data_IF_890990678172
#
_entry.id   IF_890990678172
#
_cell.length_a   1.000
_cell.length_b   1.000
_cell.length_c   1.000
_cell.angle_alpha   90.00
_cell.angle_beta   90.00
_cell.angle_gamma   90.00
#
_symmetry.space_group_name_H-M   'P 1'
#
loop_
_entity.id
_entity.type
_entity.pdbx_description
1 polymer ?
#
# COMPACT_ATOMS: atom_id res chain seq x y z
N UNK A 1 18.18 10.86 -8.59
CA UNK A 1 16.67 10.31 -9.08
C UNK A 1 16.39 9.40 -10.24
N UNK A 2 16.20 10.34 -11.45
CA UNK A 2 15.42 9.51 -11.97
C UNK A 2 16.47 7.95 -12.34
N UNK A 3 17.91 8.14 -12.91
CA UNK A 3 18.73 7.38 -12.91
C UNK A 3 18.23 5.51 -11.99
N UNK A 4 18.09 6.22 -11.10
CA UNK A 4 17.72 5.05 -9.91
C UNK A 4 16.88 3.85 -9.93
N UNK A 5 15.82 4.67 -10.29
CA UNK A 5 14.06 4.22 -10.56
C UNK A 5 14.48 3.21 -11.88
N UNK A 6 15.12 3.65 -12.89
CA UNK A 6 15.39 2.89 -14.03
C UNK A 6 16.24 2.03 -14.32
N UNK A 7 17.05 1.80 -13.27
CA UNK A 7 17.79 0.58 -13.28
C UNK A 7 17.44 -0.69 -12.15
N UNK A 8 16.55 -0.74 -11.65
CA UNK A 8 15.85 -0.90 -10.92
C UNK A 8 14.87 -1.93 -11.66
N UNK A 9 14.10 -1.67 -12.31
CA UNK A 9 13.08 -2.06 -13.56
C UNK A 9 13.44 -3.25 -14.56
N UNK A 10 14.58 -3.22 -14.52
CA UNK A 10 14.61 -4.19 -15.27
C UNK A 10 15.11 -5.73 -15.22
N UNK A 11 14.54 -6.40 -13.73
CA UNK A 11 14.23 -7.15 -13.04
C UNK A 11 14.12 -7.42 -11.72
N UNK A 12 13.12 -5.95 -11.54
CA UNK A 12 12.86 -5.67 -10.11
C UNK A 12 11.63 -6.41 -9.21
N UNK A 13 11.28 -6.88 -8.07
CA UNK A 13 9.98 -6.95 -7.23
C UNK A 13 10.05 -5.96 -6.87
N UNK A 14 8.71 -5.23 -6.67
CA UNK A 14 7.98 -4.81 -5.88
C UNK A 14 7.39 -5.37 -4.82
N UNK A 15 7.69 -5.30 -3.40
CA UNK A 15 7.66 -5.59 -2.28
C UNK A 15 6.61 -4.27 -1.51
N UNK A 16 5.35 -4.93 -1.44
CA UNK A 16 4.15 -4.14 -0.65
C UNK A 16 4.29 -4.69 0.49
N UNK A 17 4.34 -3.69 1.72
CA UNK A 17 3.85 -4.03 3.11
C UNK A 17 2.70 -3.63 3.40
N UNK A 18 1.54 -4.47 3.33
CA UNK A 18 0.56 -4.48 3.89
C UNK A 18 -0.41 -3.76 3.23
N UNK A 19 -0.85 -4.06 2.37
CA UNK A 19 -2.04 -3.87 1.28
C UNK A 19 -2.92 -3.16 1.34
N UNK A 20 -3.55 -3.89 2.71
CA UNK A 20 -4.60 -3.41 3.52
C UNK A 20 -4.06 -1.83 4.04
N UNK A 21 -3.22 -1.45 4.63
CA UNK A 21 -2.68 -0.39 5.28
C UNK A 21 -1.91 0.54 4.67
N UNK A 22 -1.96 0.83 3.55
CA UNK A 22 -1.94 1.81 2.28
C UNK A 22 -3.45 3.03 2.58
N UNK A 23 -3.85 3.64 3.42
CA UNK A 23 -5.17 3.90 3.72
C UNK A 23 -4.69 5.31 4.57
N UNK A 24 -5.02 6.29 4.25
CA UNK A 24 -5.11 7.98 4.97
C UNK A 24 -6.18 7.59 6.33
N UNK A 25 -5.09 7.67 7.26
CA UNK A 25 -5.53 7.83 8.73
C UNK A 25 -6.64 8.94 9.00
N UNK A 26 -7.14 9.69 7.82
CA UNK A 26 -7.94 10.58 8.03
C UNK A 26 -9.47 10.25 7.49
N UNK A 27 -9.12 9.21 6.75
CA UNK A 27 -10.48 8.20 6.10
C UNK A 27 -11.11 7.06 6.84
N UNK A 28 -12.61 7.16 8.07
CA UNK A 28 -12.79 5.61 8.61
C UNK A 28 -13.56 5.04 7.35
N UNK A 29 -13.32 5.26 6.52
CA UNK A 29 -13.98 4.13 5.23
C UNK A 29 -13.36 2.72 4.65
N UNK A 30 -12.03 2.66 5.66
CA UNK A 30 -11.76 1.49 5.43
C UNK A 30 -11.54 -0.41 6.16
N UNK A 31 -12.35 0.03 7.11
CA UNK A 31 -12.48 -1.02 7.43
C UNK A 31 -14.37 -1.25 7.83
N UNK A 32 -14.90 -2.57 7.00
CA UNK A 32 -16.43 -2.82 7.14
C UNK A 32 -16.69 -4.02 8.37
N UNK A 33 -17.77 -3.89 8.84
CA UNK A 33 -18.38 -5.19 8.97
C UNK A 33 -18.50 -5.93 8.10
N UNK A 34 -18.49 -6.69 7.07
CA UNK A 34 -19.23 -6.96 5.56
C UNK A 34 -20.82 -8.38 7.00
N UNK A 35 -19.70 -9.00 7.55
CA UNK A 35 -21.29 -9.91 8.37
C UNK A 35 -20.87 -10.25 9.82
N UNK A 36 -22.48 -10.45 10.41
CA UNK A 36 -22.99 -10.17 11.68
C UNK A 36 -23.41 -11.97 11.91
N UNK A 37 -22.59 -12.49 12.90
CA UNK A 37 -23.28 -14.20 12.62
C UNK A 37 -23.61 -13.69 14.46
N UNK A 38 -24.96 -13.86 14.65
CA UNK A 38 -25.64 -13.49 16.17
C UNK A 38 -25.77 -15.50 16.67
N UNK A 39 -25.74 -15.93 17.47
CA UNK A 39 -25.72 -17.15 18.09
C UNK A 39 -27.60 -17.18 18.26
N UNK A 40 -28.00 -18.55 18.76
CA UNK A 40 -29.65 -18.86 18.61
C UNK A 40 -30.19 -17.52 19.29
N UNK A 41 -30.93 -16.92 19.18
CA UNK A 41 -31.76 -16.26 20.38
C UNK A 41 -31.77 -14.60 20.04
N UNK A 42 -30.44 -14.42 19.71
CA UNK A 42 -29.88 -13.05 19.56
C UNK A 42 -30.18 -12.62 18.05
N UNK A 43 -30.54 -11.03 18.64
CA UNK A 43 -30.80 -10.34 16.78
C UNK A 43 -28.96 -9.84 16.60
N UNK A 44 -28.98 -9.34 15.48
CA UNK A 44 -27.97 -8.71 15.24
C UNK A 44 -28.16 -7.61 15.75
N UNK A 45 -28.88 -6.66 15.97
CA UNK A 45 -29.11 -5.67 16.99
C UNK A 45 -28.44 -5.21 18.07
N UNK A 46 -28.73 -6.52 19.10
CA UNK A 46 -28.26 -6.79 20.03
C UNK A 46 -26.72 -6.69 20.29
N UNK A 47 -26.43 -7.82 19.18
CA UNK A 47 -25.32 -8.47 19.17
C UNK A 47 -24.38 -6.98 19.03
N UNK A 48 -24.38 -6.12 18.03
CA UNK A 48 -23.77 -4.90 17.73
C UNK A 48 -24.01 -4.17 18.68
N UNK A 49 -25.28 -3.51 19.01
CA UNK A 49 -25.12 -2.50 20.48
C UNK A 49 -24.07 -3.30 21.45
N UNK A 50 -23.82 -4.68 21.95
CA UNK A 50 -23.01 -4.99 22.87
C UNK A 50 -21.94 -4.66 22.49
N UNK A 51 -21.32 -4.99 21.17
CA UNK A 51 -19.99 -4.97 20.61
C UNK A 51 -19.42 -3.51 20.33
N UNK A 52 -20.31 -2.34 20.29
CA UNK A 52 -20.07 -1.40 20.66
C UNK A 52 -20.28 -0.56 21.44
N UNK A 53 -20.72 -0.79 22.38
CA UNK A 53 -20.75 -0.44 24.12
C UNK A 53 -19.16 -0.71 24.62
N UNK A 54 -18.88 -2.09 23.72
CA UNK A 54 -17.64 -2.28 24.60
C UNK A 54 -16.27 -1.53 23.93
N UNK A 55 -16.77 -2.12 22.54
CA UNK A 55 -15.61 -1.12 21.83
C UNK A 55 -15.12 0.16 21.06
N UNK A 56 -16.69 0.80 22.06
CA UNK A 56 -16.08 2.53 21.58
C UNK A 56 -15.07 2.87 22.41
N UNK A 57 -14.84 2.57 23.60
CA UNK A 57 -13.38 2.91 24.77
C UNK A 57 -12.41 2.01 24.09
N UNK A 58 -12.04 2.01 23.39
CA UNK A 58 -10.79 1.16 22.54
C UNK A 58 -10.10 1.75 21.43
N UNK A 59 -9.01 2.02 21.79
CA UNK A 59 -8.21 2.89 20.64
C UNK A 59 -7.91 1.85 19.61
N UNK A 60 -8.43 0.91 19.41
CA UNK A 60 -7.75 -0.43 18.52
C UNK A 60 -8.35 0.08 17.18
N UNK A 61 -7.87 -0.33 16.02
CA UNK A 61 -8.35 0.26 14.82
C UNK A 61 -9.78 -0.97 14.57
N UNK A 62 -9.63 -1.93 14.84
CA UNK A 62 -11.25 -2.84 14.41
C UNK A 62 -12.07 -2.43 15.24
N UNK A 63 -11.98 -2.00 16.45
CA UNK A 63 -12.99 -1.34 17.34
C UNK A 63 -13.74 -0.01 16.78
N UNK A 64 -13.01 0.69 15.58
CA UNK A 64 -13.36 2.00 15.32
C UNK A 64 -14.46 1.32 14.17
N UNK A 65 -14.54 0.28 12.96
CA UNK A 65 -15.58 -0.22 12.14
C UNK A 65 -16.51 -0.68 13.25
N UNK A 66 -16.74 -1.10 14.35
CA UNK A 66 -18.18 -1.76 15.00
C UNK A 66 -18.40 -0.70 15.27
N UNK A 67 -17.98 0.67 15.98
CA UNK A 67 -18.48 1.61 16.04
C UNK A 67 -19.20 2.65 15.31
N UNK A 68 -18.51 3.07 13.93
CA UNK A 68 -18.88 3.26 12.76
C UNK A 68 -20.04 2.39 12.38
N UNK A 69 -20.35 1.36 12.19
CA UNK A 69 -21.51 0.32 11.59
C UNK A 69 -22.55 0.66 12.94
N UNK A 70 -21.96 0.51 13.98
CA UNK A 70 -23.58 0.55 14.84
C UNK A 70 -24.11 1.83 14.67
N UNK A 71 -23.08 3.30 14.82
CA UNK A 71 -23.67 4.56 14.82
C UNK A 71 -24.50 4.66 12.99
N UNK A 72 -24.08 4.41 12.02
CA UNK A 72 -24.75 4.23 10.93
C UNK A 72 -26.18 3.42 10.94
N UNK A 73 -26.16 2.54 11.47
CA UNK A 73 -27.40 1.77 11.95
C UNK A 73 -28.43 2.68 13.23
N UNK A 74 -27.85 3.16 13.68
CA UNK A 74 -28.53 4.32 14.32
C UNK A 74 -28.68 3.78 15.99
N UNK A 75 -27.65 2.67 16.33
CA UNK A 75 -27.83 1.81 17.50
C UNK A 75 -27.04 3.39 18.32
N UNK A 76 -27.73 2.71 19.52
CA UNK A 76 -27.09 3.57 20.65
C UNK A 76 -25.52 2.80 21.81
N UNK A 77 -24.91 2.97 22.03
CA UNK A 77 -24.10 2.48 22.93
C UNK A 77 -24.69 2.49 24.30
N UNK A 78 -24.53 1.86 25.36
CA UNK A 78 -24.91 1.65 27.13
C UNK A 78 -23.21 1.84 27.60
N UNK A 79 -23.28 2.82 28.83
CA UNK A 79 -22.28 3.09 29.56
C UNK A 79 -21.66 1.33 30.12
N UNK A 80 -20.65 1.02 29.85
CA UNK A 80 -19.80 0.31 30.51
C UNK A 80 -18.78 0.37 31.93
N UNK A 81 -18.88 -0.09 32.85
CA UNK A 81 -18.12 0.28 34.04
C UNK A 81 -17.06 -1.03 33.93
N UNK A 82 -16.12 -0.70 34.47
CA UNK A 82 -14.80 -1.89 34.83
C UNK A 82 -14.04 -2.21 33.84
N UNK A 83 -13.98 -1.49 32.34
CA UNK A 83 -13.52 -1.66 31.22
C UNK A 83 -11.86 -1.49 31.47
N UNK A 84 -11.54 -2.88 30.49
CA UNK A 84 -10.16 -3.04 30.36
C UNK A 84 -9.86 -3.50 29.43
N UNK A 85 -8.94 -3.20 28.59
CA UNK A 85 -8.31 -3.67 27.57
C UNK A 85 -7.05 -4.60 27.85
N UNK A 86 -6.96 -5.83 26.93
CA UNK A 86 -6.06 -7.42 27.43
C UNK A 86 -5.27 -6.82 26.38
N UNK A 87 -3.99 -6.22 26.20
CA UNK A 87 -3.26 -6.43 25.24
C UNK A 87 -2.93 -7.59 24.31
N UNK A 88 -3.17 -7.64 22.92
CA UNK A 88 -2.99 -8.69 22.46
C UNK A 88 -4.34 -10.04 22.95
N UNK A 89 -4.94 -9.93 23.19
CA UNK A 89 -6.13 -10.70 23.83
C UNK A 89 -7.36 -10.12 23.31
N UNK A 90 -8.19 -9.24 23.97
CA UNK A 90 -9.17 -8.92 23.73
C UNK A 90 -10.08 -7.61 24.54
N UNK A 91 -10.75 -7.49 25.01
CA UNK A 91 -11.66 -6.18 26.06
C UNK A 91 -12.68 -7.53 26.75
N UNK A 92 -12.86 -6.58 27.99
CA UNK A 92 -13.76 -7.11 29.38
C UNK A 92 -14.47 -5.65 29.62
N UNK A 93 -15.34 -5.98 30.20
CA UNK A 93 -16.21 -4.76 30.62
C UNK A 93 -17.36 -4.90 31.39
N UNK A 94 -18.33 -4.25 32.25
CA UNK A 94 -19.11 -4.91 32.88
C UNK A 94 -20.37 -3.80 32.18
N UNK A 95 -21.74 -4.20 31.99
CA UNK A 95 -22.92 -3.97 31.32
C UNK A 95 -23.92 -4.25 32.06
N UNK A 96 -24.89 -2.61 33.20
CA UNK A 96 -25.86 -3.75 33.98
C UNK A 96 -25.16 -4.61 34.95
N UNK A 97 -24.67 -4.79 35.80
CA UNK A 97 -23.90 -5.75 36.32
C UNK A 97 -23.72 -7.03 35.64
N UNK A 98 -23.70 -7.24 34.46
CA UNK A 98 -23.12 -8.43 33.39
C UNK A 98 -21.80 -8.23 32.92
N UNK A 99 -20.85 -8.81 33.04
CA UNK A 99 -20.03 -9.27 32.31
C UNK A 99 -19.90 -9.90 30.77
N UNK A 100 -18.85 -8.41 30.07
CA UNK A 100 -18.97 -9.16 28.49
C UNK A 100 -17.10 -8.68 28.35
N UNK A 101 -17.26 -9.82 27.38
CA UNK A 101 -16.15 -10.22 27.11
C UNK A 101 -16.10 -10.00 25.15
N UNK A 102 -14.94 -9.26 24.76
CA UNK A 102 -14.96 -9.44 22.98
C UNK A 102 -13.39 -9.70 23.11
N UNK A 103 -13.52 -10.68 21.97
CA UNK A 103 -12.13 -10.43 21.54
C UNK A 103 -11.55 -11.65 20.27
N UNK A 104 -10.39 -12.10 20.64
CA UNK A 104 -9.44 -13.28 19.16
C UNK A 104 -10.16 -14.42 19.35
N UNK A 105 -10.99 -15.80 18.26
CA UNK A 105 -10.88 -16.46 18.56
C UNK A 105 -10.30 -17.49 19.59
N UNK A 106 -8.87 -17.58 19.74
CA UNK A 106 -7.90 -17.86 20.88
C UNK A 106 -8.56 -17.50 21.90
N UNK A 107 -8.25 -16.09 22.42
CA UNK A 107 -8.38 -15.94 23.83
C UNK A 107 -9.96 -16.43 23.99
N UNK A 108 -10.90 -16.46 23.53
CA UNK A 108 -12.63 -16.53 23.36
C UNK A 108 -12.82 -17.94 24.07
N UNK A 109 -11.71 -18.88 23.30
CA UNK A 109 -11.58 -20.51 23.56
C UNK A 109 -11.28 -20.70 24.56
N UNK A 110 -9.71 -19.69 25.10
CA UNK A 110 -9.00 -20.38 26.28
C UNK A 110 -10.25 -19.84 27.58
N UNK A 111 -11.27 -18.71 27.38
CA UNK A 111 -11.91 -17.98 28.55
C UNK A 111 -13.02 -18.96 28.87
N UNK A 112 -13.77 -18.84 27.61
CA UNK A 112 -15.73 -19.61 27.54
C UNK A 112 -15.16 -21.06 27.09
N UNK A 113 -14.21 -21.18 26.41
CA UNK A 113 -14.88 -22.84 25.53
C UNK A 113 -15.23 -22.58 24.66
N UNK A 114 -14.85 -22.54 23.33
CA UNK A 114 -16.22 -22.06 21.77
C UNK A 114 -16.42 -23.46 22.06
N UNK A 115 -17.92 -23.74 20.98
CA UNK A 115 -18.68 -25.13 20.40
C UNK A 115 -17.56 -24.77 19.14
N UNK A 116 -17.97 -26.34 18.35
CA UNK A 116 -17.43 -26.28 17.32
C UNK A 116 -17.93 -25.64 16.20
N UNK A 117 -19.16 -25.08 15.77
CA UNK A 117 -19.71 -24.47 14.98
C UNK A 117 -19.29 -22.75 15.09
N UNK A 118 -18.80 -22.53 16.37
CA UNK A 118 -18.08 -21.28 16.58
C UNK A 118 -16.87 -21.10 15.73
N UNK A 119 -15.96 -22.30 15.95
CA UNK A 119 -14.70 -22.31 15.54
C UNK A 119 -14.71 -22.61 13.88
N UNK A 120 -15.68 -23.30 13.05
CA UNK A 120 -16.41 -23.07 12.19
C UNK A 120 -16.52 -22.13 10.98
N UNK A 121 -17.30 -21.17 11.87
CA UNK A 121 -17.80 -20.20 11.43
C UNK A 121 -16.59 -19.02 11.13
N UNK A 122 -15.60 -18.96 12.34
CA UNK A 122 -14.82 -17.96 12.58
C UNK A 122 -13.41 -18.24 11.51
N UNK A 123 -13.30 -19.96 11.33
CA UNK A 123 -12.32 -19.95 9.84
C UNK A 123 -12.79 -19.83 8.67
N UNK A 124 -13.88 -20.04 8.62
CA UNK A 124 -14.94 -20.03 7.01
C UNK A 124 -14.46 -18.37 7.34
N UNK A 125 -14.66 -17.34 8.04
CA UNK A 125 -14.38 -15.81 7.71
C UNK A 125 -12.52 -15.58 7.72
N UNK A 126 -12.15 -16.08 8.54
CA UNK A 126 -10.63 -16.26 8.23
C UNK A 126 -10.05 -16.42 7.01
N UNK A 127 -10.76 -17.44 6.28
CA UNK A 127 -10.55 -17.76 5.02
C UNK A 127 -11.30 -16.99 4.10
N UNK A 128 -12.19 -16.00 3.91
CA UNK A 128 -12.71 -15.25 3.30
C UNK A 128 -11.19 -13.97 3.68
N UNK A 129 -10.57 -13.67 3.99
CA UNK A 129 -9.44 -12.31 4.38
C UNK A 129 -10.20 -11.60 5.58
N UNK A 130 -11.48 -12.04 6.10
CA UNK A 130 -12.15 -11.87 7.32
C UNK A 130 -11.26 -11.78 8.81
N UNK A 131 -11.52 -10.26 9.45
CA UNK A 131 -11.04 -10.96 10.81
C UNK A 131 -12.00 -11.13 11.61
N UNK A 132 -12.21 -12.45 12.27
CA UNK A 132 -13.66 -12.92 13.51
C UNK A 132 -13.45 -12.04 14.62
N UNK A 133 -14.40 -11.38 15.37
CA UNK A 133 -14.46 -11.15 16.54
C UNK A 133 -15.43 -11.38 17.09
N UNK A 134 -15.36 -12.18 18.32
CA UNK A 134 -16.29 -12.70 19.13
C UNK A 134 -16.42 -12.22 20.16
N UNK A 135 -17.68 -12.11 20.30
CA UNK A 135 -18.47 -11.25 22.15
C UNK A 135 -19.09 -12.15 22.90
N UNK A 136 -18.83 -12.07 24.06
CA UNK A 136 -19.46 -12.74 24.71
C UNK A 136 -20.14 -12.09 26.07
N UNK A 137 -21.20 -12.67 26.85
CA UNK A 137 -21.65 -12.02 28.02
C UNK A 137 -21.72 -12.83 29.04
N UNK A 138 -21.50 -12.79 30.52
CA UNK A 138 -22.15 -13.87 31.54
C UNK A 138 -20.74 -15.12 30.83
N UNK A 139 -20.05 -15.44 29.91
CA UNK A 139 -19.73 -16.40 29.31
C UNK A 139 -19.96 -17.07 28.47
N UNK A 140 -21.19 -16.59 28.12
CA UNK A 140 -22.05 -17.29 27.43
C UNK A 140 -21.53 -16.20 26.00
N UNK A 141 -21.20 -17.38 24.47
CA UNK A 141 -20.71 -16.68 23.67
C UNK A 141 -22.35 -15.54 23.18
N UNK A 142 -22.16 -14.60 22.55
CA UNK A 142 -23.53 -14.10 21.94
C UNK A 142 -23.21 -14.12 20.19
N UNK A 143 -22.20 -13.70 19.51
CA UNK A 143 -21.51 -13.83 18.56
C UNK A 143 -20.51 -13.31 17.77
N UNK A 144 -20.45 -13.51 16.62
CA UNK A 144 -19.35 -13.26 15.95
C UNK A 144 -19.88 -11.78 14.45
N UNK A 145 -18.48 -11.15 15.10
CA UNK A 145 -18.64 -10.17 13.76
C UNK A 145 -17.35 -10.04 13.19
N UNK A 146 -17.50 -10.33 11.98
CA UNK A 146 -16.14 -10.35 10.85
C UNK A 146 -15.75 -9.13 10.37
N UNK A 147 -15.00 -8.25 10.70
CA UNK A 147 -14.50 -7.51 10.11
C UNK A 147 -13.41 -7.13 9.18
N UNK A 148 -13.51 -6.70 7.92
CA UNK A 148 -13.01 -6.69 6.72
C UNK A 148 -12.32 -5.82 6.62
N UNK A 149 -10.92 -5.54 5.88
CA UNK A 149 -10.15 -4.34 5.50
C UNK A 149 -10.60 -4.13 4.15
N UNK A 150 -11.24 -2.70 3.36
CA UNK A 150 -11.51 -2.89 2.39
C UNK A 150 -10.04 -2.72 1.15
N UNK A 151 -9.95 -4.07 0.47
CA UNK A 151 -9.12 -3.52 -0.69
C UNK A 151 -9.44 -2.27 -1.75
N UNK A 152 -8.56 -1.68 -1.91
CA UNK A 152 -8.81 -0.85 -2.70
C UNK A 152 -9.26 -1.38 -4.33
N UNK A 153 -10.16 -0.63 -4.87
CA UNK A 153 -10.41 -1.23 -6.30
C UNK A 153 -9.23 -0.78 -6.97
N UNK A 154 -8.49 0.04 -6.63
CA UNK A 154 -7.41 0.50 -7.72
C UNK A 154 -6.48 -0.82 -7.32
N UNK A 155 -6.06 -1.54 -6.49
CA UNK A 155 -5.25 -2.76 -5.89
C UNK A 155 -4.53 -3.10 -7.14
N UNK A 156 -5.77 -3.78 -7.50
CA UNK A 156 -5.63 -5.05 -8.23
C UNK A 156 -5.05 -4.50 -9.80
N UNK A 157 -5.83 -3.52 -10.12
CA UNK A 157 -5.25 -2.64 -11.04
C UNK A 157 -3.72 -2.29 -11.17
N UNK A 158 -3.15 -1.79 -10.03
CA UNK A 158 -1.94 -1.07 -10.20
C UNK A 158 -1.11 -2.26 -10.24
N UNK A 159 -1.18 -3.52 -9.63
CA UNK A 159 -0.07 -5.01 -9.44
C UNK A 159 -0.66 -5.16 -11.08
N UNK A 160 -1.43 -5.54 -11.61
CA UNK A 160 -1.54 -5.83 -12.86
C UNK A 160 -0.72 -4.97 -14.36
N UNK A 161 -0.89 -3.42 -13.75
CA UNK A 161 -0.11 -2.21 -14.49
C UNK A 161 1.74 -2.45 -13.88
N UNK A 162 2.01 -2.93 -12.56
CA UNK A 162 3.17 -3.03 -12.29
C UNK A 162 4.18 -4.70 -13.42
N UNK A 163 3.28 -5.94 -13.13
CA UNK A 163 3.28 -7.07 -13.86
C UNK A 163 3.38 -6.94 -15.52
N UNK A 164 2.71 -5.99 -16.00
CA UNK A 164 2.67 -5.57 -17.40
C UNK A 164 4.06 -4.93 -17.72
N UNK A 165 4.84 -4.42 -16.45
CA UNK A 165 6.25 -3.96 -16.78
C UNK A 165 6.94 -4.74 -16.62
N UNK A 166 6.99 -6.25 -16.62
CA UNK A 166 7.80 -6.98 -15.98
C UNK A 166 8.54 -7.09 -14.44
N UNK A 167 7.52 -6.57 -13.61
CA UNK A 167 7.84 -6.10 -12.54
C UNK A 167 7.54 -7.15 -11.89
N UNK A 168 7.86 -8.13 -10.79
CA UNK A 168 7.24 -9.20 -10.22
C UNK A 168 6.85 -8.48 -8.64
N UNK A 169 5.56 -8.92 -8.33
CA UNK A 169 4.70 -8.37 -7.02
C UNK A 169 5.03 -9.09 -6.38
N UNK A 170 5.39 -8.63 -4.78
CA UNK A 170 5.41 -9.72 -3.63
C UNK A 170 4.83 -8.83 -2.78
N UNK A 171 3.67 -9.51 -1.81
CA UNK A 171 3.12 -8.98 -0.80
C UNK A 171 3.83 -9.41 0.55
N UNK A 172 4.04 -8.61 1.51
CA UNK A 172 4.57 -9.04 2.52
C UNK A 172 3.52 -8.56 3.80
N UNK A 173 3.21 -9.39 4.55
CA UNK A 173 2.01 -9.07 5.74
C UNK A 173 2.68 -9.57 7.16
N UNK A 174 1.71 -8.94 8.29
CA UNK A 174 2.11 -9.39 9.37
C UNK A 174 0.81 -10.39 9.64
N UNK A 175 -0.10 -10.45 8.66
CA UNK A 175 -1.15 -11.22 9.18
C UNK A 175 -0.86 -13.04 8.94
N UNK A 176 -1.84 -13.49 9.39
CA UNK A 176 -1.70 -15.08 9.17
C UNK A 176 -1.96 -15.46 7.54
N UNK A 177 -1.00 -16.86 7.67
CA UNK A 177 -1.07 -16.94 6.01
C UNK A 177 -2.25 -16.99 5.37
N UNK A 178 -3.52 -17.54 6.19
CA UNK A 178 -4.47 -17.87 5.33
C UNK A 178 -5.32 -16.47 4.88
N UNK A 179 -5.49 -15.40 5.53
CA UNK A 179 -5.92 -14.36 5.29
C UNK A 179 -4.66 -13.47 4.47
N UNK A 180 -3.46 -13.53 4.39
CA UNK A 180 -2.71 -13.37 3.27
C UNK A 180 -3.09 -13.49 2.32
N UNK A 181 -2.91 -15.15 2.03
CA UNK A 181 -3.26 -16.18 0.17
C UNK A 181 -4.42 -15.04 0.04
N UNK A 182 -5.51 -15.49 0.98
CA UNK A 182 -7.19 -14.68 0.40
C UNK A 182 -7.10 -13.55 -0.17
N UNK A 183 -5.97 -12.60 -0.23
CA UNK A 183 -5.79 -11.40 -0.43
C UNK A 183 -5.20 -11.19 -1.42
N UNK A 184 -3.89 -12.11 -1.21
CA UNK A 184 -3.04 -12.29 -2.51
C UNK A 184 -3.58 -13.15 -3.57
N UNK A 185 -4.65 -13.74 -4.28
CA UNK A 185 -5.46 -13.91 -4.84
C UNK A 185 -6.23 -13.05 -5.24
N UNK A 186 -7.09 -12.15 -4.47
CA UNK A 186 -8.50 -11.10 -4.71
C UNK A 186 -7.14 -10.14 -5.68
N UNK A 187 -5.98 -9.61 -4.77
CA UNK A 187 -5.13 -8.86 -5.74
C UNK A 187 -4.45 -9.01 -6.78
N UNK A 188 -4.23 -10.32 -6.91
CA UNK A 188 -3.30 -10.77 -8.35
C UNK A 188 -1.88 -10.53 -7.73
N UNK A 189 -1.19 -10.31 -6.68
CA UNK A 189 0.55 -10.68 -6.26
C UNK A 189 0.79 -11.87 -6.87
N UNK A 190 2.36 -11.92 -6.98
CA UNK A 190 2.92 -12.80 -7.92
C UNK A 190 3.28 -14.11 -6.53
N UNK A 191 3.30 -13.59 -5.15
CA UNK A 191 3.80 -13.86 -4.33
C UNK A 191 3.52 -13.92 -2.81
N UNK A 192 3.44 -14.36 -2.21
CA UNK A 192 3.29 -13.63 -0.49
C UNK A 192 4.28 -14.46 0.34
N UNK A 193 4.54 -13.17 1.44
CA UNK A 193 5.33 -13.70 2.47
C UNK A 193 4.11 -13.25 3.69
N UNK A 194 3.21 -14.05 4.88
CA UNK A 194 2.93 -13.92 5.81
C UNK A 194 3.60 -13.96 7.25
N UNK A 195 2.61 -13.49 7.93
CA UNK A 195 3.39 -13.90 9.70
C UNK A 195 4.60 -13.17 9.91
N UNK A 196 5.05 -11.93 8.89
CA UNK A 196 6.19 -11.72 9.19
C UNK A 196 5.70 -10.07 10.16
N UNK A 197 6.78 -10.18 11.57
CA UNK A 197 7.27 -9.27 12.25
C UNK A 197 7.85 -7.79 11.64
N UNK A 198 7.60 -7.19 12.47
CA UNK A 198 8.14 -5.55 11.71
C UNK A 198 9.41 -5.38 11.58
N UNK A 199 10.29 -6.02 12.66
CA UNK A 199 11.26 -6.16 12.39
C UNK A 199 12.21 -7.92 11.74
N UNK A 200 11.53 -8.37 10.94
CA UNK A 200 11.63 -9.16 10.24
C UNK A 200 11.66 -8.16 8.71
N UNK A 201 10.58 -7.53 8.13
CA UNK A 201 10.71 -7.07 7.30
C UNK A 201 11.92 -7.03 6.36
N UNK A 202 13.06 -6.36 7.25
CA UNK A 202 14.61 -5.94 6.77
C UNK A 202 14.98 -7.06 6.09
N UNK A 203 14.99 -8.10 7.01
CA UNK A 203 15.47 -9.73 6.55
C UNK A 203 15.21 -9.88 5.06
N UNK A 204 13.97 -10.01 4.87
CA UNK A 204 12.85 -10.45 3.82
C UNK A 204 13.55 -9.24 2.86
N UNK A 205 13.60 -8.50 2.71
CA UNK A 205 14.08 -7.20 1.62
C UNK A 205 15.14 -7.56 1.82
N UNK A 206 16.92 -8.19 2.20
CA UNK A 206 17.79 -8.55 1.67
C UNK A 206 18.09 -9.69 1.43
N UNK A 207 16.79 -10.73 1.81
CA UNK A 207 17.09 -12.11 0.75
C UNK A 207 16.29 -11.85 -0.57
N UNK A 208 15.46 -10.84 -1.06
CA UNK A 208 14.78 -10.80 -2.21
C UNK A 208 15.78 -9.75 -2.93
N UNK A 209 16.87 -9.40 -2.41
CA UNK A 209 18.07 -8.60 -3.13
C UNK A 209 18.68 -9.61 -3.75
N UNK A 210 19.29 -10.74 -3.35
CA UNK A 210 20.08 -11.31 -3.76
C UNK A 210 19.57 -11.96 -5.02
N UNK A 211 18.41 -12.17 -5.48
CA UNK A 211 17.71 -12.08 -6.82
C UNK A 211 17.64 -11.06 -7.58
N UNK A 212 17.73 -9.84 -7.53
CA UNK A 212 17.11 -9.03 -8.11
C UNK A 212 17.31 -7.76 -7.34
N UNK A 213 16.88 -6.20 -8.02
CA UNK A 213 16.26 -4.71 -7.66
C UNK A 213 15.25 -5.39 -6.84
N UNK A 214 15.55 -4.24 -5.91
CA UNK A 214 13.87 -4.33 -4.81
C UNK A 214 13.73 -3.03 -4.80
N UNK A 215 12.23 -2.77 -4.73
CA UNK A 215 11.77 -1.66 -4.33
C UNK A 215 10.89 -2.03 -3.43
N UNK A 216 10.52 -1.53 -2.25
CA UNK A 216 10.07 -1.28 -1.39
C UNK A 216 8.55 -0.46 -1.23
N UNK A 217 7.49 -0.99 -0.61
CA UNK A 217 6.32 0.26 -0.59
C UNK A 217 5.79 0.15 0.47
N UNK A 218 5.72 1.25 1.51
CA UNK A 218 4.71 1.01 2.67
C UNK A 218 4.68 2.21 2.81
N UNK A 219 3.66 2.19 4.31
CA UNK A 219 2.94 3.40 4.41
C UNK A 219 3.25 4.04 5.90
N UNK A 220 4.07 3.48 6.69
CA UNK A 220 4.28 3.56 8.20
C UNK A 220 5.82 3.53 8.60
N UNK A 221 5.91 3.84 10.22
CA UNK A 221 6.41 4.13 11.02
C UNK A 221 7.38 2.71 11.16
N UNK A 222 6.78 1.55 11.01
CA UNK A 222 7.10 -0.09 11.00
C UNK A 222 7.79 -0.37 10.00
N UNK A 223 7.62 0.04 8.88
CA UNK A 223 8.11 0.14 7.27
C UNK A 223 9.63 0.46 6.61
N UNK A 224 9.89 1.35 8.17
CA UNK A 224 11.05 2.16 7.88
C UNK A 224 12.81 2.00 8.02
N UNK A 225 12.90 0.84 8.56
CA UNK A 225 14.37 -0.26 8.43
C UNK A 225 13.88 -0.97 6.78
N UNK A 226 13.03 -1.17 6.54
CA UNK A 226 12.32 -2.13 5.68
C UNK A 226 13.00 -0.83 4.31
N UNK A 227 12.33 -0.23 4.10
CA UNK A 227 12.08 1.21 3.10
C UNK A 227 13.37 1.60 3.08
N UNK A 228 14.55 1.49 3.88
CA UNK A 228 15.80 2.88 3.82
C UNK A 228 16.97 0.75 3.49
N UNK A 229 16.33 -0.56 3.75
CA UNK A 229 17.08 -1.59 2.98
C UNK A 229 16.74 -1.76 1.84
N UNK A 230 15.94 -1.62 1.49
CA UNK A 230 15.63 -1.54 -0.29
C UNK A 230 16.61 -0.94 -0.99
N UNK A 231 16.31 -1.41 -2.59
CA UNK A 231 17.19 -0.27 -3.48
C UNK A 231 16.38 0.65 -3.69
N UNK A 232 15.05 1.24 -3.56
CA UNK A 232 14.05 2.23 -3.58
C UNK A 232 13.01 1.96 -2.22
N UNK A 233 12.76 2.88 -1.36
CA UNK A 233 11.78 2.98 -0.58
C UNK A 233 10.98 3.90 -1.15
N UNK A 234 9.46 3.63 -1.28
CA UNK A 234 8.40 4.50 -1.73
C UNK A 234 7.48 4.47 -0.50
N UNK A 235 7.29 5.66 0.59
CA UNK A 235 6.28 5.68 0.92
C UNK A 235 5.08 6.22 0.93
N UNK A 236 3.83 5.95 0.83
CA UNK A 236 2.33 5.90 0.09
C UNK A 236 1.52 6.50 1.22
N UNK A 237 1.15 7.64 1.18
CA UNK A 237 0.19 8.34 1.57
C UNK A 237 0.80 9.80 2.37
N UNK A 238 0.17 10.41 3.36
CA UNK A 238 0.71 11.24 4.12
C UNK A 238 1.60 11.06 4.74
N UNK A 239 2.48 10.28 5.12
CA UNK A 239 3.34 9.01 5.85
C UNK A 239 4.00 9.90 7.21
N UNK A 240 3.89 9.26 8.48
CA UNK A 240 4.53 9.45 9.37
C UNK A 240 5.76 10.44 8.90
N UNK A 241 6.67 11.15 9.42
CA UNK A 241 7.30 11.92 9.22
C UNK A 241 9.05 10.76 9.35
N UNK A 242 8.88 9.90 10.20
CA UNK A 242 9.80 8.82 10.00
C UNK A 242 9.86 7.99 8.61
N UNK A 243 9.02 7.91 8.33
CA UNK A 243 8.70 7.28 7.10
C UNK A 243 9.24 8.11 5.82
N UNK A 244 8.95 9.34 5.28
CA UNK A 244 9.25 10.28 4.81
C UNK A 244 10.93 10.37 4.82
N UNK A 245 11.00 10.36 6.30
CA UNK A 245 12.68 10.51 6.03
C UNK A 245 13.56 9.01 5.65
N UNK A 246 12.72 7.68 5.88
CA UNK A 246 13.13 6.30 5.12
C UNK A 246 13.42 6.39 3.86
N UNK A 247 12.38 6.98 3.28
CA UNK A 247 11.80 6.60 1.70
C UNK A 247 12.87 7.81 0.26
N UNK A 248 13.23 6.96 -0.37
CA UNK A 248 13.71 7.65 -1.40
C UNK A 248 12.48 8.39 -2.37
N UNK A 249 11.66 7.85 -2.09
CA UNK A 249 10.11 8.45 -3.10
C UNK A 249 8.85 8.67 -1.51
N UNK A 250 8.22 9.38 -1.92
CA UNK A 250 7.17 9.74 -1.28
C UNK A 250 5.87 10.29 -2.45
N UNK A 251 4.83 9.44 -1.95
CA UNK A 251 3.70 9.07 -2.56
C UNK A 251 2.60 10.29 -2.07
N UNK A 252 2.04 11.27 -2.41
CA UNK A 252 0.96 12.65 -1.58
C UNK A 252 -0.30 11.48 -1.17
N UNK A 253 -0.48 10.81 -2.23
CA UNK A 253 -1.79 10.17 -2.28
C UNK A 253 -2.02 8.87 -1.59
N UNK A 254 -2.43 8.36 -1.15
CA UNK A 254 -3.23 6.86 -0.52
C UNK A 254 -3.79 5.59 -1.75
N UNK A 255 -3.07 6.18 -2.87
CA UNK A 255 -3.40 5.10 -3.68
C UNK A 255 -2.21 3.91 -4.67
N UNK A 256 -2.08 3.47 -4.55
CA UNK A 256 -1.33 2.11 -5.43
C UNK A 256 -1.40 2.12 -6.71
N UNK A 257 -2.09 3.53 -7.26
CA UNK A 257 -2.08 3.51 -8.66
C UNK A 257 -0.66 4.63 -8.86
N UNK A 258 -0.54 5.49 -7.81
CA UNK A 258 0.50 6.42 -7.89
C UNK A 258 2.07 5.58 -8.61
N UNK A 259 2.26 4.63 -7.89
CA UNK A 259 3.52 3.71 -7.88
C UNK A 259 3.62 3.54 -9.34
N UNK A 260 2.84 2.82 -10.54
CA UNK A 260 3.12 2.18 -11.24
C UNK A 260 3.20 3.55 -12.66
N UNK A 261 2.28 5.24 -11.92
CA UNK A 261 2.78 6.28 -12.46
C UNK A 261 3.68 6.34 -12.07
N UNK A 262 4.17 6.82 -10.92
CA UNK A 262 5.64 7.10 -10.60
C UNK A 262 7.13 6.30 -11.30
N UNK A 263 7.11 5.38 -11.35
CA UNK A 263 7.50 4.36 -12.67
C UNK A 263 8.08 4.85 -14.19
N UNK A 264 6.39 4.95 -14.44
CA UNK A 264 5.75 5.74 -16.11
C UNK A 264 6.42 7.41 -16.21
N UNK A 265 6.60 8.13 -15.68
CA UNK A 265 6.76 9.21 -15.15
C UNK A 265 8.55 9.07 -15.35
N UNK A 266 9.30 8.52 -14.41
CA UNK A 266 10.46 8.19 -14.58
C UNK A 266 11.18 7.83 -15.87
N UNK A 267 10.84 6.58 -16.45
CA UNK A 267 10.85 6.38 -17.53
C UNK A 267 10.90 7.24 -19.08
N UNK A 268 10.32 8.07 -18.59
CA UNK A 268 9.58 9.52 -19.38
C UNK A 268 10.55 10.47 -19.33
N UNK A 269 10.78 10.59 -18.43
CA UNK A 269 11.76 11.83 -17.91
C UNK A 269 13.33 11.26 -18.45
N UNK A 270 13.52 10.12 -18.10
CA UNK A 270 15.09 9.43 -18.95
C UNK A 270 15.16 9.31 -20.13
N UNK A 271 14.04 9.02 -20.70
CA UNK A 271 14.17 9.10 -22.29
C UNK A 271 13.82 10.34 -23.08
N UNK A 272 13.16 11.28 -21.93
CA UNK A 272 13.38 12.53 -22.39
C UNK A 272 14.74 13.34 -22.34
N UNK A 273 15.35 13.14 -21.32
CA UNK A 273 17.10 13.07 -20.82
C UNK A 273 17.44 12.62 -21.80
N UNK A 274 17.75 11.61 -22.60
CA UNK A 274 18.64 10.90 -23.39
C UNK A 274 18.35 12.01 -24.80
N UNK A 275 17.21 12.21 -25.08
CA UNK A 275 16.88 12.33 -26.59
C UNK A 275 17.67 14.20 -26.10
N UNK A 276 16.97 14.81 -25.15
CA UNK A 276 17.83 16.18 -25.25
C UNK A 276 19.45 16.13 -25.14
N UNK A 277 20.14 15.30 -24.65
CA UNK A 277 21.65 14.68 -24.75
C UNK A 277 22.04 14.66 -26.40
N UNK A 278 21.63 13.43 -27.13
CA UNK A 278 21.35 13.60 -28.42
C UNK A 278 21.37 14.73 -29.38
N UNK A 279 19.97 15.66 -28.88
CA UNK A 279 20.23 16.90 -29.94
C UNK A 279 21.32 17.80 -29.30
N UNK A 280 21.32 17.83 -27.96
CA UNK A 280 22.67 18.90 -27.62
C UNK A 280 24.04 17.96 -28.42
N UNK A 281 24.69 17.46 -28.35
CA UNK A 281 25.63 16.57 -28.85
C UNK A 281 26.02 16.76 -30.71
N UNK A 282 24.54 16.27 -31.29
CA UNK A 282 24.45 16.12 -32.57
C UNK A 282 25.07 17.27 -33.19
N UNK A 283 24.31 18.63 -32.88
CA UNK A 283 25.01 19.86 -33.04
C UNK A 283 26.81 19.90 -32.90
N UNK A 284 26.69 19.66 -32.04
CA UNK A 284 28.45 20.48 -31.58
C UNK A 284 29.56 18.77 -32.73
N UNK A 285 28.92 17.89 -32.41
CA UNK A 285 29.48 16.76 -33.61
C UNK A 285 29.70 17.13 -35.08
N UNK A 286 28.36 17.58 -35.53
CA UNK A 286 28.37 18.54 -37.18
C UNK A 286 29.28 19.57 -37.14
N UNK A 287 29.07 20.49 -36.20
CA UNK A 287 29.51 22.09 -35.92
C UNK A 287 31.26 22.40 -35.63
N UNK A 288 31.34 21.27 -34.73
CA UNK A 288 33.07 21.17 -34.56
C UNK A 288 34.27 21.04 -35.78
N UNK A 289 33.60 20.54 -36.86
CA UNK A 289 34.36 19.71 -37.65
C UNK A 289 34.34 20.96 -38.87
N UNK A 290 33.23 21.76 -38.46
CA UNK A 290 32.73 22.50 -39.91
C UNK A 290 33.58 23.75 -39.23
N UNK A 291 33.63 24.37 -37.67
CA UNK A 291 33.92 25.72 -36.68
C UNK A 291 35.86 25.24 -37.68
N UNK A 292 36.65 24.04 -37.19
CA UNK A 292 38.39 23.79 -37.61
C UNK A 292 38.38 23.89 -39.02
N UNK A 293 37.57 24.11 -39.99
CA UNK A 293 37.38 23.75 -41.35
C UNK A 293 38.00 22.91 -42.47
N UNK A 294 37.56 21.56 -41.80
CA UNK A 294 37.76 20.08 -41.84
C UNK A 294 37.01 20.13 -43.91
N UNK A 295 35.76 21.17 -43.88
CA UNK A 295 35.34 20.84 -45.22
C UNK A 295 35.75 21.89 -46.60
N UNK A 296 37.20 23.13 -45.84
CA UNK A 296 37.47 23.82 -46.78
C UNK A 296 37.54 23.56 -48.35
N UNK A 297 38.33 22.26 -48.03
CA UNK A 297 38.58 21.69 -49.61
C UNK A 297 37.52 21.15 -50.47
N UNK A 298 36.10 21.07 -49.79
CA UNK A 298 35.21 21.11 -50.49
C UNK A 298 34.36 22.10 -50.87
N UNK A 299 35.06 23.43 -50.58
CA UNK A 299 34.33 24.50 -50.73
C UNK A 299 33.10 24.92 -49.51
N UNK A 300 33.11 24.32 -48.63
CA UNK A 300 32.02 24.29 -47.77
C UNK A 300 32.66 25.16 -46.52
N UNK A 301 32.66 26.64 -45.75
CA UNK A 301 32.89 27.27 -44.53
C UNK A 301 31.75 27.26 -43.77
N UNK A 302 31.96 27.53 -42.55
CA UNK A 302 31.00 27.70 -41.57
C UNK A 302 31.09 29.44 -41.43
N UNK A 303 29.97 29.86 -41.68
CA UNK A 303 29.72 31.17 -41.72
C UNK A 303 29.06 31.61 -40.14
N UNK A 304 30.04 32.39 -39.05
CA UNK A 304 29.24 32.84 -37.83
C UNK A 304 28.16 32.89 -37.27
N UNK A 305 27.27 33.19 -38.59
CA UNK A 305 25.63 33.83 -38.23
C UNK A 305 25.22 32.14 -38.21
N UNK A 306 25.37 31.47 -38.97
CA UNK A 306 25.03 29.79 -38.96
C UNK A 306 25.33 29.12 -37.92
N UNK A 307 26.42 29.40 -37.46
CA UNK A 307 26.87 28.67 -36.10
C UNK A 307 26.15 29.31 -34.91
N UNK A 308 26.12 30.98 -34.83
CA UNK A 308 24.61 31.41 -33.82
C UNK A 308 23.42 31.02 -33.79
N UNK A 309 22.83 30.60 -35.02
CA UNK A 309 21.64 30.18 -35.36
C UNK A 309 21.60 28.80 -34.96
N UNK A 310 22.34 27.91 -35.14
CA UNK A 310 22.60 26.04 -34.95
C UNK A 310 22.68 26.65 -33.33
N UNK A 311 23.20 27.05 -32.64
CA UNK A 311 23.34 27.23 -30.77
C UNK A 311 21.85 27.57 -30.48
N UNK A 312 21.30 28.71 -31.13
CA UNK A 312 19.75 28.99 -30.78
C UNK A 312 18.87 27.52 -31.01
N UNK A 313 18.93 27.37 -32.37
CA UNK A 313 18.22 26.33 -32.20
C UNK A 313 18.35 24.81 -31.10
N UNK A 314 19.42 24.29 -31.32
CA UNK A 314 19.45 23.60 -30.25
C UNK A 314 18.68 24.02 -29.15
N UNK A 315 18.67 25.48 -28.19
CA UNK A 315 18.24 25.19 -27.18
C UNK A 315 17.03 25.19 -27.27
N UNK A 316 16.49 25.72 -28.22
CA UNK A 316 15.01 25.47 -28.65
C UNK A 316 14.69 24.13 -28.95
N UNK A 317 15.23 23.52 -29.40
CA UNK A 317 14.94 21.47 -29.33
C UNK A 317 15.01 21.31 -28.21
N UNK A 318 15.96 21.41 -27.13
CA UNK A 318 15.75 21.28 -26.12
C UNK A 318 14.86 21.14 -24.92
N UNK A 319 14.34 22.64 -25.12
CA UNK A 319 12.70 22.87 -24.34
C UNK A 319 11.81 22.73 -25.03
N UNK A 320 11.53 22.62 -26.22
CA UNK A 320 10.33 21.78 -26.64
C UNK A 320 10.56 20.01 -26.60
N UNK A 321 11.37 19.83 -26.43
CA UNK A 321 11.10 18.69 -26.07
C UNK A 321 10.69 18.24 -24.63
N UNK A 322 11.62 18.51 -23.65
CA UNK A 322 11.45 19.08 -22.50
C UNK A 322 9.78 19.42 -21.78
N UNK A 323 8.80 20.22 -22.71
CA UNK A 323 7.65 20.40 -22.69
C UNK A 323 6.89 19.48 -22.81
N UNK A 324 7.08 18.20 -23.57
CA UNK A 324 6.79 17.15 -24.12
C UNK A 324 6.20 16.54 -23.22
N UNK A 325 7.37 16.10 -22.06
CA UNK A 325 7.16 15.70 -21.05
C UNK A 325 5.57 15.95 -19.86
N UNK A 326 5.26 17.31 -19.99
CA UNK A 326 3.90 17.75 -19.19
C UNK A 326 2.77 16.69 -20.42
N UNK A 327 2.98 16.33 -21.48
CA UNK A 327 1.99 14.99 -22.29
C UNK A 327 1.93 13.47 -22.14
N UNK A 328 2.81 13.48 -21.06
CA UNK A 328 3.14 12.42 -20.50
C UNK A 328 1.71 11.40 -20.22
N UNK A 329 1.52 10.58 -20.56
CA UNK A 329 0.47 9.52 -20.09
C UNK A 329 0.83 8.54 -19.44
N UNK A 330 1.02 8.81 -17.75
CA UNK A 330 1.41 8.47 -16.29
C UNK A 330 0.61 7.15 -15.92
N UNK A 331 -0.97 7.85 -16.29
CA UNK A 331 -2.43 7.07 -15.90
C UNK A 331 -2.70 6.11 -16.91
N UNK A 332 -3.02 5.25 -17.00
CA UNK A 332 -4.28 4.60 -17.54
C UNK A 332 -5.19 4.83 -18.30
N UNK A 333 -5.84 5.17 -18.76
CA UNK A 333 -7.48 5.54 -18.58
C UNK A 333 -8.51 4.16 -18.31
N UNK A 334 -9.09 4.49 -17.26
CA UNK A 334 -10.03 2.88 -17.08
C UNK A 334 -10.78 3.13 -18.28
N UNK A 335 -11.10 1.95 -18.91
CA UNK A 335 -11.72 1.70 -19.63
C UNK A 335 -13.17 1.25 -19.12
#
# INVERSE_FOLDING_TARGET
>A
MPLIVTKVVRKAAIIYSDIKRIYDKSSSDCILIPDIYPMEGITDNELLQMAYSLEINSEHPLAKAVVERAEGDGIISEEITDFLALTGNGLTGTLNGEKLLGGSIKYMDETIGLNEKAKEISEEYASQGKTPLLFAKNNKLMGIIAVADIIKEDSAQAIKELQNMDIKVVMVTGDNERTANAISKQVGTDDVIAGVLPDGKEEIIKQLKSGGKVAMVGDGINDAPALTRADIGIAIGAGTDVAIDAADIVLMKSSLMDVPAAIKLSKAALRNIHENLFWAFIYNVIGIPLAIGLFIPFGITLNPMFGAAAMSLSSFCVVSNALRLNFAKIYSKEK
#
